data_IF_156110740210
#
_entry.id   IF_156110740210
#
_cell.length_a   1.000
_cell.length_b   1.000
_cell.length_c   1.000
_cell.angle_alpha   90.00
_cell.angle_beta   90.00
_cell.angle_gamma   90.00
#
_symmetry.space_group_name_H-M   'P 1'
#
loop_
_entity.id
_entity.type
_entity.pdbx_description
1 polymer ?
#
# COMPACT_ATOMS: atom_id res chain seq x y z
N UNK A 1 -21.99 12.37 -15.36
CA UNK A 1 -21.09 12.47 -14.07
C UNK A 1 -20.09 11.08 -13.16
N UNK A 2 -19.23 10.96 -13.30
CA UNK A 2 -18.65 9.73 -12.73
C UNK A 2 -18.59 10.22 -11.35
N UNK A 3 -19.05 9.18 -10.19
CA UNK A 3 -18.84 9.67 -8.98
C UNK A 3 -17.55 9.62 -8.39
N UNK A 4 -17.56 10.38 -7.46
CA UNK A 4 -15.81 10.49 -6.78
C UNK A 4 -16.02 9.97 -6.07
N UNK A 5 -14.36 8.89 -6.33
CA UNK A 5 -13.85 8.02 -5.77
C UNK A 5 -13.49 8.35 -4.56
N UNK A 6 -14.01 7.24 -3.40
CA UNK A 6 -13.97 7.51 -1.99
C UNK A 6 -12.22 7.29 -1.80
N UNK A 7 -11.40 7.78 -1.08
CA UNK A 7 -10.15 7.46 -1.38
C UNK A 7 -9.89 7.08 0.49
N UNK A 8 -9.87 6.11 0.55
CA UNK A 8 -10.32 5.20 2.49
C UNK A 8 -8.54 5.10 2.67
N UNK A 9 -8.17 6.39 3.28
CA UNK A 9 -6.66 5.92 3.79
C UNK A 9 -6.39 4.83 4.63
N UNK A 10 -7.20 4.18 5.45
CA UNK A 10 -6.81 3.58 6.75
C UNK A 10 -5.97 3.63 7.81
N UNK A 11 -6.29 3.02 8.98
CA UNK A 11 -5.39 3.78 9.97
C UNK A 11 -4.25 4.15 10.38
N UNK A 12 -3.75 3.14 9.80
CA UNK A 12 -1.95 3.41 9.52
C UNK A 12 -1.41 4.34 8.60
N UNK A 13 -1.52 4.22 7.58
CA UNK A 13 -1.39 5.13 7.06
C UNK A 13 -1.86 6.83 7.68
N UNK A 14 -2.93 6.70 8.21
CA UNK A 14 -3.48 8.38 8.84
C UNK A 14 -2.39 8.67 10.28
N UNK A 15 -2.15 7.59 11.12
CA UNK A 15 -1.48 8.03 12.54
C UNK A 15 -0.52 7.50 12.21
N UNK A 16 0.30 6.58 11.47
CA UNK A 16 2.03 6.46 11.48
C UNK A 16 2.41 6.81 9.90
N UNK A 17 2.14 6.45 9.12
CA UNK A 17 2.68 6.70 8.13
C UNK A 17 1.95 7.67 6.82
N UNK A 18 1.90 8.70 7.25
CA UNK A 18 1.11 10.24 6.66
C UNK A 18 1.68 10.62 5.54
N UNK A 19 3.22 10.34 5.44
CA UNK A 19 3.95 10.20 4.11
C UNK A 19 2.78 9.65 2.94
N UNK A 20 2.07 8.55 3.34
CA UNK A 20 1.56 7.52 2.37
C UNK A 20 0.59 7.99 1.80
N UNK A 21 -0.89 8.92 2.74
CA UNK A 21 -1.99 9.49 2.31
C UNK A 21 -1.33 10.53 1.72
N UNK A 22 -0.35 11.44 1.55
CA UNK A 22 0.03 12.81 1.19
C UNK A 22 0.35 12.36 -0.16
N UNK A 23 0.90 11.78 -0.16
CA UNK A 23 1.87 11.28 -1.29
C UNK A 23 1.01 10.72 -2.62
N UNK A 24 -0.12 9.79 -2.10
CA UNK A 24 -1.32 9.53 -3.11
C UNK A 24 -2.44 10.16 -3.22
N UNK A 25 -2.53 11.16 -2.27
CA UNK A 25 -3.43 12.45 -2.88
C UNK A 25 -2.89 13.02 -3.89
N UNK A 26 -1.54 13.78 -3.59
CA UNK A 26 -0.57 14.09 -4.46
C UNK A 26 -0.56 13.51 -6.23
N UNK A 27 -0.82 12.49 -6.05
CA UNK A 27 -0.90 11.40 -7.09
C UNK A 27 -2.31 11.78 -7.94
N UNK A 28 -3.10 11.89 -7.20
CA UNK A 28 -4.53 11.78 -7.72
C UNK A 28 -4.88 12.92 -8.12
N UNK A 29 -4.00 14.08 -7.64
CA UNK A 29 -4.56 15.29 -7.91
C UNK A 29 -3.67 15.25 -9.45
N UNK A 30 -2.64 15.10 -9.20
CA UNK A 30 -1.54 15.22 -10.68
C UNK A 30 -2.72 14.50 -11.59
N UNK A 31 -3.31 13.70 -11.83
CA UNK A 31 -3.79 12.70 -12.77
C UNK A 31 -5.10 13.22 -12.89
N UNK A 32 -5.88 14.18 -12.31
CA UNK A 32 -7.31 14.80 -12.47
C UNK A 32 -7.95 14.05 -11.98
N UNK A 33 -7.84 13.16 -10.78
CA UNK A 33 -9.03 11.99 -10.50
C UNK A 33 -9.59 12.95 -9.16
N UNK A 34 -11.32 12.91 -9.19
CA UNK A 34 -12.03 13.75 -8.21
C UNK A 34 -12.15 12.28 -7.67
N UNK A 35 -11.67 12.59 -6.17
CA UNK A 35 -11.87 11.98 -4.80
C UNK A 35 -12.50 12.90 -3.52
N UNK A 36 -13.39 12.09 -2.47
CA UNK A 36 -13.36 12.59 -1.17
C UNK A 36 -12.67 11.68 -0.35
N UNK A 37 -12.22 12.23 0.89
CA UNK A 37 -12.06 11.44 2.03
C UNK A 37 -12.52 11.22 3.02
N UNK A 38 -12.89 10.60 3.79
CA UNK A 38 -13.60 10.05 5.08
C UNK A 38 -13.23 11.13 5.90
N UNK A 39 -13.50 12.03 6.62
CA UNK A 39 -13.43 12.26 7.68
C UNK A 39 -13.13 11.94 9.14
N UNK A 40 -14.29 10.82 9.31
CA UNK A 40 -14.44 10.11 10.17
C UNK A 40 -13.11 9.33 10.33
N UNK A 41 -12.56 8.84 11.66
CA UNK A 41 -11.30 8.20 12.14
C UNK A 41 -11.97 6.36 11.36
N UNK A 42 -12.52 5.81 10.53
CA UNK A 42 -13.06 4.91 10.17
C UNK A 42 -11.32 4.15 10.05
N UNK A 43 -11.84 2.48 10.82
CA UNK A 43 -11.10 1.26 10.51
C UNK A 43 -11.36 0.29 9.47
N UNK A 44 -10.67 -0.35 8.58
CA UNK A 44 -11.75 -0.88 8.13
C UNK A 44 -11.85 -2.81 8.73
N UNK A 45 -11.92 -2.94 9.74
CA UNK A 45 -12.01 -4.10 10.57
C UNK A 45 -10.65 -5.07 10.70
N UNK A 46 -9.64 -5.03 9.62
CA UNK A 46 -8.90 -5.78 9.95
C UNK A 46 -7.96 -6.24 11.04
N UNK A 47 -7.50 -5.60 11.47
CA UNK A 47 -6.80 -5.92 12.95
C UNK A 47 -7.99 -6.34 13.61
N UNK A 48 -9.19 -6.02 14.27
CA UNK A 48 -10.19 -6.49 14.59
C UNK A 48 -10.63 -7.88 14.43
N UNK A 49 -10.72 -8.26 13.06
CA UNK A 49 -11.15 -9.79 12.78
C UNK A 49 -10.09 -10.67 12.76
N UNK A 50 -8.84 -10.07 12.65
CA UNK A 50 -7.50 -11.54 12.82
C UNK A 50 -7.10 -11.65 14.37
N UNK A 51 -7.10 -10.64 15.13
CA UNK A 51 -7.50 -10.95 16.37
C UNK A 51 -8.17 -11.22 17.54
N UNK A 52 -9.25 -11.55 16.56
CA UNK A 52 -10.55 -12.62 17.23
C UNK A 52 -11.17 -11.20 17.71
N UNK A 53 -11.52 -10.41 17.68
CA UNK A 53 -12.80 -9.14 18.35
C UNK A 53 -13.66 -8.94 17.42
N UNK A 54 -14.03 -10.13 16.88
CA UNK A 54 -15.26 -10.53 16.03
C UNK A 54 -16.54 -9.50 15.82
N UNK A 55 -17.37 -9.00 16.95
CA UNK A 55 -18.41 -8.46 17.69
C UNK A 55 -17.38 -6.82 16.64
N UNK A 56 -16.74 -6.52 17.41
CA UNK A 56 -16.14 -4.83 17.12
C UNK A 56 -15.95 -4.64 15.57
N UNK A 57 -15.47 -5.87 14.83
CA UNK A 57 -15.02 -6.03 13.23
C UNK A 57 -16.30 -5.45 12.94
N UNK A 58 -17.44 -6.32 13.50
CA UNK A 58 -18.55 -6.73 12.41
C UNK A 58 -19.59 -4.97 12.67
N UNK A 59 -19.65 -4.82 13.67
CA UNK A 59 -19.92 -3.10 14.00
C UNK A 59 -19.31 -2.37 13.26
N UNK A 60 -17.92 -1.94 13.07
CA UNK A 60 -17.20 -1.40 12.07
C UNK A 60 -17.72 -1.50 10.61
N UNK A 61 -17.51 -3.05 9.93
CA UNK A 61 -17.82 -3.24 8.72
C UNK A 61 -19.54 -2.99 8.36
N UNK A 62 -20.19 -3.24 9.34
CA UNK A 62 -21.15 -2.39 9.57
C UNK A 62 -21.81 -0.86 9.21
N UNK A 63 -21.02 -0.19 9.99
CA UNK A 63 -20.88 1.28 9.80
C UNK A 63 -20.46 1.99 8.67
N UNK A 64 -19.29 1.26 8.01
CA UNK A 64 -18.72 1.70 7.06
C UNK A 64 -19.27 1.44 5.50
N UNK A 65 -19.96 -0.04 5.20
CA UNK A 65 -20.64 -0.25 4.34
C UNK A 65 -21.69 0.43 4.38
N UNK A 66 -22.78 0.82 5.22
CA UNK A 66 -23.65 2.08 4.65
C UNK A 66 -23.26 3.00 3.80
N UNK A 67 -21.47 4.04 3.97
CA UNK A 67 -20.52 4.98 3.45
C UNK A 67 -20.48 4.59 1.88
N UNK A 68 -20.33 3.03 1.87
CA UNK A 68 -19.26 2.74 0.37
C UNK A 68 -20.24 1.92 -0.18
N UNK A 69 -21.46 1.62 0.44
CA UNK A 69 -22.47 0.49 -0.82
C UNK A 69 -22.33 1.66 -1.88
N UNK A 70 -22.62 0.99 -3.05
CA UNK A 70 -22.58 1.43 -4.87
C UNK A 70 -21.46 2.80 -4.86
N UNK A 71 -19.94 2.49 -3.85
CA UNK A 71 -19.20 3.68 -4.24
C UNK A 71 -17.66 2.54 -4.73
N UNK A 72 -17.09 3.58 -5.54
CA UNK A 72 -15.66 2.86 -5.81
C UNK A 72 -15.02 3.14 -4.62
N UNK A 73 -14.05 2.61 -3.92
CA UNK A 73 -13.47 2.59 -2.67
C UNK A 73 -11.70 2.37 -3.37
N UNK A 74 -11.13 3.47 -2.54
CA UNK A 74 -9.36 3.27 -3.22
C UNK A 74 -9.18 3.41 -1.83
N UNK A 75 -7.63 2.75 -1.62
CA UNK A 75 -6.87 2.46 -0.70
C UNK A 75 -5.31 2.22 -1.18
N UNK A 76 -4.33 2.51 -0.21
CA UNK A 76 -3.07 2.65 -0.06
C UNK A 76 -2.58 1.25 0.69
N UNK A 77 -3.66 0.39 1.86
CA UNK A 77 -3.53 -0.29 2.40
C UNK A 77 -3.71 -1.68 1.85
N UNK A 78 -2.64 -2.19 1.91
CA UNK A 78 -3.08 -4.36 1.13
C UNK A 78 -4.07 -4.59 2.22
N UNK A 79 -4.00 -4.82 3.50
CA UNK A 79 -4.86 -5.44 4.62
C UNK A 79 -6.28 -4.44 4.52
N UNK A 80 -6.38 -3.30 4.20
CA UNK A 80 -7.71 -2.64 4.15
C UNK A 80 -8.22 -2.67 2.52
N UNK A 81 -7.64 -3.19 1.48
CA UNK A 81 -8.11 -3.53 0.38
C UNK A 81 -8.40 -4.94 0.36
N UNK A 82 -7.84 -5.84 1.33
CA UNK A 82 -8.23 -7.28 1.20
C UNK A 82 -9.60 -7.92 2.06
N UNK A 83 -9.53 -6.26 3.19
CA UNK A 83 -10.41 -6.63 4.24
C UNK A 83 -11.63 -5.65 3.31
N UNK A 84 -11.95 -4.89 2.64
CA UNK A 84 -12.90 -4.58 2.07
C UNK A 84 -13.48 -5.17 0.75
N UNK A 85 -12.52 -6.06 0.15
CA UNK A 85 -12.24 -6.89 -1.01
C UNK A 85 -13.55 -8.11 -0.60
N UNK A 86 -13.43 -8.81 0.82
CA UNK A 86 -13.41 -9.94 1.06
C UNK A 86 -14.87 -9.70 2.16
N UNK A 87 -14.76 -8.96 2.99
CA UNK A 87 -15.64 -8.52 4.03
C UNK A 87 -16.72 -7.82 4.43
N UNK A 88 -16.68 -7.13 2.96
CA UNK A 88 -17.95 -5.77 2.75
C UNK A 88 -18.90 -6.41 1.69
N UNK A 89 -20.02 -5.92 1.60
CA UNK A 89 -20.88 -6.42 0.33
C UNK A 89 -21.14 -4.98 -0.38
N UNK A 90 -21.10 -5.19 -1.76
CA UNK A 90 -21.49 -4.26 -2.56
C UNK A 90 -20.56 -2.83 -2.59
N UNK A 91 -19.63 -3.25 -2.44
CA UNK A 91 -18.07 -1.86 -2.38
C UNK A 91 -17.39 -2.64 -4.10
N UNK A 92 -17.35 -1.60 -4.60
CA UNK A 92 -16.64 -1.65 -5.81
C UNK A 92 -15.02 -1.33 -5.40
N UNK A 93 -13.89 -1.95 -4.67
CA UNK A 93 -12.22 -1.65 -4.14
C UNK A 93 -11.16 -1.92 -5.23
N UNK A 94 -10.70 -0.66 -5.12
CA UNK A 94 -9.32 -0.42 -5.96
C UNK A 94 -8.40 -0.22 -5.04
N UNK A 95 -6.77 -0.88 -5.24
CA UNK A 95 -5.40 -0.64 -3.97
C UNK A 95 -4.85 0.29 -5.18
N UNK A 96 -3.93 1.22 -4.78
CA UNK A 96 -3.53 2.36 -5.67
C UNK A 96 -2.56 1.96 -6.54
N UNK A 97 -1.97 0.74 -6.52
CA UNK A 97 -1.16 0.45 -7.21
C UNK A 97 -2.00 -0.43 -8.60
N UNK A 98 -3.27 -0.66 -8.71
CA UNK A 98 -3.99 -0.63 -9.45
C UNK A 98 -4.65 0.52 -10.30
N UNK A 99 -4.59 1.59 -9.57
CA UNK A 99 -5.23 2.61 -10.19
C UNK A 99 -3.96 3.32 -10.77
N UNK A 100 -3.03 3.31 -10.18
CA UNK A 100 -1.69 3.94 -10.80
C UNK A 100 -1.22 3.12 -12.03
N UNK A 101 -1.31 2.07 -12.15
CA UNK A 101 -0.91 1.07 -12.95
C UNK A 101 -1.65 1.61 -14.95
N UNK A 102 -3.15 1.49 -14.21
CA UNK A 102 -4.29 2.00 -15.59
C UNK A 102 -3.64 3.31 -15.99
N UNK A 103 -3.19 4.57 -14.96
CA UNK A 103 -3.37 6.21 -14.86
C UNK A 103 -1.65 5.97 -15.61
N UNK A 104 -1.01 5.14 -16.02
CA UNK A 104 0.42 5.63 -16.38
C UNK A 104 0.37 4.57 -17.72
N UNK A 105 -0.63 3.25 -18.01
CA UNK A 105 -0.68 2.93 -19.39
C UNK A 105 -1.74 3.76 -20.35
N UNK A 106 -3.06 4.58 -19.40
CA UNK A 106 -3.53 5.56 -20.02
C UNK A 106 -3.00 7.09 -20.70
N UNK A 107 -1.34 6.95 -20.33
CA UNK A 107 -0.49 8.16 -20.18
C UNK A 107 -1.08 9.67 -19.35
N UNK A 108 -1.87 9.13 -18.23
CA UNK A 108 -2.43 10.13 -17.55
C UNK A 108 -1.67 10.58 -16.35
N UNK A 109 -0.85 9.78 -16.16
CA UNK A 109 0.16 10.03 -15.05
C UNK A 109 1.25 10.04 -15.62
N UNK A 110 2.23 11.06 -16.03
CA UNK A 110 3.35 11.04 -16.91
C UNK A 110 4.50 10.83 -16.27
N UNK A 111 5.31 9.63 -16.10
CA UNK A 111 6.53 9.56 -15.23
C UNK A 111 8.46 9.55 -16.15
N UNK A 112 8.89 9.45 -15.26
CA UNK A 112 10.56 9.69 -15.47
C UNK A 112 11.32 8.70 -15.28
N UNK A 113 11.81 7.57 -16.17
CA UNK A 113 12.62 6.78 -15.85
C UNK A 113 14.14 6.91 -15.43
N UNK A 114 14.22 6.72 -14.42
CA UNK A 114 15.77 6.78 -14.15
C UNK A 114 16.42 5.80 -14.33
N UNK A 115 17.69 5.66 -13.82
CA UNK A 115 18.47 4.20 -13.33
C UNK A 115 18.73 3.83 -12.08
N UNK A 116 17.86 4.21 -11.47
CA UNK A 116 17.73 3.62 -9.85
C UNK A 116 17.79 1.84 -10.05
N UNK A 117 18.12 1.26 -8.81
CA UNK A 117 17.76 -0.12 -9.04
C UNK A 117 17.26 -0.02 -7.84
N UNK A 118 16.19 -0.72 -7.46
CA UNK A 118 15.01 -0.78 -6.59
C UNK A 118 14.79 -2.00 -6.39
N UNK A 119 14.37 -2.77 -5.04
CA UNK A 119 13.53 -4.05 -4.90
C UNK A 119 12.12 -3.91 -3.75
N UNK A 120 11.56 -4.52 -3.94
CA UNK A 120 9.66 -4.94 -4.24
C UNK A 120 9.45 -5.85 -3.38
N UNK A 121 8.70 -5.37 -2.07
CA UNK A 121 8.48 -6.37 -1.46
C UNK A 121 6.49 -6.44 -1.40
N UNK A 122 6.77 -8.03 -1.66
CA UNK A 122 5.17 -8.22 -1.91
C UNK A 122 4.18 -8.22 -0.66
N UNK A 123 3.52 -7.32 -0.45
CA UNK A 123 2.69 -7.91 1.20
C UNK A 123 1.90 -8.76 0.74
N UNK A 124 1.68 -9.80 1.75
CA UNK A 124 0.76 -11.03 1.40
C UNK A 124 -0.32 -10.76 1.78
N UNK A 125 -0.78 -9.28 2.12
CA UNK A 125 -2.70 -9.25 1.74
C UNK A 125 -3.06 -8.79 0.59
N UNK A 126 -1.63 -8.35 -0.60
CA UNK A 126 -2.50 -7.63 -1.87
C UNK A 126 -1.58 -8.74 -2.66
N UNK A 127 -0.01 -9.37 -2.39
CA UNK A 127 -0.05 -10.28 -3.37
C UNK A 127 -0.68 -11.92 -3.19
N UNK A 128 -0.36 -12.58 -1.79
CA UNK A 128 -0.82 -13.90 -1.51
C UNK A 128 -2.05 -14.09 -1.71
N UNK A 129 -2.88 -13.35 -0.62
CA UNK A 129 -4.66 -13.20 -0.49
C UNK A 129 -5.37 -12.28 -1.94
N UNK A 130 -5.15 -11.72 -2.31
CA UNK A 130 -5.54 -11.11 -3.83
C UNK A 130 -5.04 -11.03 -5.54
N UNK A 131 -4.09 -11.75 -5.51
CA UNK A 131 -2.93 -12.13 -6.80
C UNK A 131 -2.77 -10.73 -7.22
N UNK A 132 -2.75 -9.86 -6.68
CA UNK A 132 -2.21 -8.40 -7.53
C UNK A 132 -0.69 -8.25 -6.94
N UNK A 133 0.38 -8.76 -8.34
CA UNK A 133 1.27 -8.99 -8.13
C UNK A 133 1.86 -7.97 -9.25
N UNK A 134 1.37 -7.68 -10.90
CA UNK A 134 2.09 -7.21 -11.58
C UNK A 134 2.38 -5.69 -11.50
N UNK A 135 0.71 -5.27 -11.32
CA UNK A 135 0.46 -3.57 -11.08
C UNK A 135 1.51 -2.79 -10.23
N UNK A 136 1.82 -3.48 -9.12
CA UNK A 136 2.77 -2.90 -8.31
C UNK A 136 4.53 -2.93 -9.00
N UNK A 137 4.86 -3.92 -9.62
CA UNK A 137 6.09 -4.18 -10.29
C UNK A 137 6.04 -2.73 -11.87
N UNK A 138 4.77 -2.65 -12.80
CA UNK A 138 4.11 -2.07 -13.83
C UNK A 138 4.65 -0.77 -13.21
N UNK A 139 4.14 -0.19 -12.19
CA UNK A 139 4.24 1.29 -11.46
C UNK A 139 5.73 1.23 -11.69
N UNK A 140 6.63 0.68 -10.19
CA UNK A 140 7.95 0.76 -10.04
C UNK A 140 8.64 0.48 -11.58
N UNK A 141 8.58 -0.09 -12.85
CA UNK A 141 8.96 -0.11 -13.70
C UNK A 141 9.10 1.22 -14.62
N UNK A 142 7.78 1.95 -14.54
CA UNK A 142 8.15 3.01 -15.28
C UNK A 142 9.00 4.03 -14.96
N UNK A 143 9.26 3.60 -13.83
CA UNK A 143 10.45 5.02 -12.87
C UNK A 143 11.76 4.43 -12.52
N UNK A 144 11.41 3.06 -12.61
CA UNK A 144 13.32 2.50 -12.32
C UNK A 144 13.34 1.48 -12.34
N UNK A 145 14.53 0.83 -12.51
CA UNK A 145 15.21 -0.89 -12.79
C UNK A 145 14.39 -1.40 -11.46
N UNK A 146 13.76 -2.93 -11.89
CA UNK A 146 12.92 -3.30 -10.33
C UNK A 146 14.37 -4.75 -10.52
N UNK A 147 14.62 -4.97 -9.51
CA UNK A 147 16.13 -5.79 -8.84
C UNK A 147 14.80 -6.74 -7.82
N UNK A 148 14.30 -8.29 -8.52
CA UNK A 148 13.28 -8.94 -7.40
C UNK A 148 14.18 -9.10 -6.66
N UNK A 149 14.29 -9.95 -5.37
CA UNK A 149 14.08 -11.06 -4.54
C UNK A 149 14.13 -12.10 -4.74
N UNK A 150 14.90 -13.50 -3.95
CA UNK A 150 14.55 -14.13 -3.93
C UNK A 150 13.02 -15.18 -3.99
N UNK A 151 12.61 -14.90 -2.68
CA UNK A 151 11.39 -14.69 -2.89
C UNK A 151 10.06 -14.15 -3.01
N UNK A 152 9.31 -14.46 -4.32
CA UNK A 152 8.30 -13.00 -4.68
C UNK A 152 7.27 -13.67 -5.10
N UNK A 153 6.32 -12.86 -4.89
CA UNK A 153 4.94 -12.72 -5.27
C UNK A 153 3.90 -13.98 -4.33
N UNK A 154 3.60 -14.77 -4.44
CA UNK A 154 2.67 -16.01 -3.38
C UNK A 154 3.86 -16.48 -2.72
N UNK A 155 5.07 -16.57 -3.05
CA UNK A 155 6.08 -17.35 -2.10
C UNK A 155 6.95 -16.48 -1.38
N UNK A 156 6.42 -14.93 -1.50
CA UNK A 156 7.24 -13.74 -0.65
C UNK A 156 7.26 -13.62 0.63
N UNK A 157 8.51 -13.92 0.90
CA UNK A 157 8.10 -13.24 3.09
C UNK A 157 7.46 -12.41 3.47
N UNK A 158 6.81 -13.10 4.42
CA UNK A 158 6.45 -12.28 5.42
C UNK A 158 7.17 -10.83 6.04
N UNK A 159 6.53 -9.89 6.16
CA UNK A 159 7.30 -8.71 7.21
C UNK A 159 7.29 -9.06 8.27
N UNK A 160 6.27 -10.17 9.08
CA UNK A 160 5.88 -9.94 10.43
C UNK A 160 5.21 -9.04 11.19
N UNK A 161 4.61 -8.26 10.81
CA UNK A 161 3.30 -6.92 11.21
C UNK A 161 1.95 -7.71 11.27
N UNK A 162 1.13 -8.19 10.50
CA UNK A 162 0.29 -8.44 10.25
C UNK A 162 -0.43 -9.71 11.77
N UNK A 163 -1.65 -9.73 11.77
CA UNK A 163 -2.45 -11.32 12.43
C UNK A 163 -2.47 -10.82 13.89
N UNK A 164 -1.55 -9.68 14.77
CA UNK A 164 -1.59 -9.74 15.91
C UNK A 164 0.20 -10.05 16.06
N UNK A 165 0.80 -10.36 15.47
CA UNK A 165 2.08 -11.30 15.69
C UNK A 165 2.82 -10.27 16.71
N UNK A 166 3.33 -9.15 15.71
CA UNK A 166 4.24 -7.81 16.11
C UNK A 166 3.63 -7.12 17.81
N UNK A 167 2.61 -7.49 17.72
CA UNK A 167 1.61 -7.07 19.35
C UNK A 167 1.64 -8.24 20.51
N UNK A 168 1.30 -9.35 19.83
CA UNK A 168 1.60 -10.84 20.90
C UNK A 168 3.18 -11.38 21.05
N UNK A 169 3.73 -11.06 19.82
CA UNK A 169 5.00 -12.10 19.93
C UNK A 169 6.22 -11.11 18.83
N UNK A 170 6.28 -9.78 19.83
CA UNK A 170 7.71 -8.54 18.91
C UNK A 170 8.70 -9.54 18.09
N UNK A 171 9.63 -10.17 19.48
CA UNK A 171 10.63 -11.23 18.54
C UNK A 171 10.34 -11.87 17.13
N UNK A 172 9.16 -12.60 17.17
CA UNK A 172 9.05 -13.58 15.86
C UNK A 172 8.86 -12.28 15.36
N UNK A 173 8.14 -11.06 14.95
CA UNK A 173 7.89 -10.25 14.08
C UNK A 173 9.22 -9.40 13.83
N UNK A 174 10.35 -9.63 14.48
CA UNK A 174 11.64 -8.79 14.10
C UNK A 174 12.58 -10.04 13.50
N UNK A 175 12.65 -10.97 13.94
CA UNK A 175 12.96 -11.91 13.06
C UNK A 175 12.46 -12.17 12.04
N UNK A 176 11.13 -12.52 11.42
CA UNK A 176 10.62 -11.97 9.90
C UNK A 176 10.97 -11.07 9.13
N UNK A 177 10.90 -9.57 9.87
CA UNK A 177 11.46 -8.34 9.17
C UNK A 177 13.04 -8.70 9.05
N UNK A 178 13.66 -9.15 9.93
CA UNK A 178 14.91 -9.60 9.32
C UNK A 178 15.61 -10.08 8.18
N UNK A 179 14.30 -11.39 8.28
CA UNK A 179 14.69 -12.33 7.22
C UNK A 179 14.39 -12.10 5.93
N UNK A 180 13.32 -11.40 6.06
CA UNK A 180 12.97 -10.26 4.46
C UNK A 180 13.63 -8.83 4.13
N UNK A 181 14.40 -8.13 4.84
CA UNK A 181 15.12 -7.60 4.75
C UNK A 181 16.83 -7.85 4.32
N UNK A 182 16.94 -8.71 4.58
CA UNK A 182 18.38 -9.83 4.06
C UNK A 182 18.56 -9.74 3.09
N UNK A 183 16.87 -10.67 2.67
CA UNK A 183 16.95 -10.80 0.83
C UNK A 183 16.99 -9.46 -0.06
N UNK A 184 16.27 -8.19 0.76
CA UNK A 184 16.24 -6.97 -0.08
C UNK A 184 17.63 -6.65 -0.01
N UNK A 185 18.41 -7.04 1.00
CA UNK A 185 20.09 -6.54 0.92
C UNK A 185 20.30 -6.99 -0.23
N UNK A 186 20.55 -8.73 0.03
CA UNK A 186 20.92 -9.45 -0.97
C UNK A 186 20.90 -8.83 -2.71
N UNK A 187 20.01 -7.95 -3.12
CA UNK A 187 19.38 -7.40 -4.11
C UNK A 187 20.57 -6.57 -4.96
N UNK A 188 21.10 -5.97 -3.26
CA UNK A 188 22.41 -4.85 -3.75
C UNK A 188 21.49 -3.27 -4.09
N UNK A 189 20.33 -3.26 -3.72
CA UNK A 189 19.78 -2.15 -3.94
C UNK A 189 19.73 -1.56 -2.67
N UNK A 190 19.52 -0.31 -2.61
CA UNK A 190 19.55 0.80 -1.57
C UNK A 190 18.12 1.20 -0.84
N UNK A 191 17.03 1.67 -1.97
CA UNK A 191 15.59 1.25 -2.19
C UNK A 191 14.81 -0.10 -1.74
N UNK A 192 14.14 -0.19 -0.80
CA UNK A 192 12.88 -1.26 -0.60
C UNK A 192 11.61 -0.68 -0.57
N UNK A 193 11.07 -0.67 -2.06
CA UNK A 193 9.56 -0.53 -2.31
C UNK A 193 8.57 -1.32 -2.16
N UNK A 194 7.45 -1.30 -0.94
CA UNK A 194 6.49 -1.75 -0.63
C UNK A 194 4.84 -1.07 -1.17
N UNK A 195 3.98 -2.04 -0.57
CA UNK A 195 2.83 -1.63 -0.73
C UNK A 195 1.79 -1.92 0.27
N UNK A 196 2.16 -1.61 1.44
CA UNK A 196 1.63 -1.65 2.55
C UNK A 196 2.00 -0.65 3.73
N UNK A 197 0.84 0.02 4.22
CA UNK A 197 1.80 0.75 5.50
C UNK A 197 1.87 0.08 6.55
N UNK A 198 1.67 -1.46 7.08
CA UNK A 198 2.16 -2.56 7.94
C UNK A 198 3.56 -2.94 7.38
N UNK A 199 3.91 -2.75 6.31
CA UNK A 199 5.24 -3.44 5.69
C UNK A 199 6.32 -2.38 5.66
N UNK A 200 6.22 -1.28 5.39
CA UNK A 200 6.70 -0.43 5.64
C UNK A 200 6.86 -0.03 7.00
N UNK A 201 6.10 0.19 7.89
CA UNK A 201 6.62 0.49 9.46
C UNK A 201 7.59 -0.75 9.86
N UNK A 202 6.93 -2.04 9.70
CA UNK A 202 7.59 -3.24 10.07
C UNK A 202 8.88 -3.78 9.36
N UNK A 203 9.40 -3.06 8.05
CA UNK A 203 10.73 -3.32 7.16
C UNK A 203 11.47 -2.07 7.38
N UNK A 204 10.92 -0.90 8.31
CA UNK A 204 12.37 0.02 8.46
C UNK A 204 13.13 -0.67 8.92
N UNK A 205 14.54 0.09 8.63
CA UNK A 205 15.95 -0.37 8.44
C UNK A 205 16.95 0.56 8.12
N UNK A 206 17.98 0.96 8.89
CA UNK A 206 18.71 2.41 8.47
C UNK A 206 19.96 2.15 7.41
N UNK A 207 19.66 0.69 6.72
CA UNK A 207 20.77 0.49 5.82
C UNK A 207 20.40 0.65 4.38
N UNK A 208 18.30 0.79 4.58
CA UNK A 208 17.54 0.85 3.24
C UNK A 208 16.78 1.87 3.26
N UNK A 209 16.46 2.86 2.32
CA UNK A 209 15.32 3.60 2.04
C UNK A 209 14.12 2.91 1.88
N UNK A 210 12.93 2.74 2.69
CA UNK A 210 11.92 1.72 2.47
C UNK A 210 10.92 3.01 2.71
N UNK A 211 10.59 2.50 1.19
CA UNK A 211 9.30 3.48 0.86
C UNK A 211 7.89 2.55 0.33
N UNK A 212 6.66 3.19 0.91
CA UNK A 212 5.54 3.15 0.28
C UNK A 212 5.38 3.30 -1.72
N UNK A 213 4.99 2.18 -2.35
CA UNK A 213 4.85 2.74 -3.63
C UNK A 213 4.82 4.43 -3.94
N UNK A 214 3.33 5.01 -3.04
CA UNK A 214 2.66 6.05 -3.70
C UNK A 214 3.97 6.93 -3.64
N UNK A 215 4.62 7.12 -2.16
CA UNK A 215 5.98 7.88 -1.91
C UNK A 215 7.03 7.86 -2.68
N UNK A 216 7.56 6.77 -3.38
CA UNK A 216 8.36 6.01 -4.05
C UNK A 216 7.96 6.97 -5.60
N UNK A 217 6.91 7.43 -6.11
CA UNK A 217 6.52 7.41 -7.15
C UNK A 217 6.68 9.18 -7.22
N UNK A 218 6.36 9.66 -5.75
CA UNK A 218 6.15 11.06 -5.91
C UNK A 218 7.88 11.54 -5.85
N UNK A 219 8.61 10.68 -5.30
CA UNK A 219 10.16 10.84 -4.61
C UNK A 219 11.15 10.75 -6.43
N UNK A 220 10.98 9.87 -7.19
CA UNK A 220 11.89 9.45 -8.06
C UNK A 220 11.19 9.36 -9.56
N UNK A 221 9.51 9.39 -9.32
CA UNK A 221 8.66 9.43 -10.93
C UNK A 221 8.85 10.73 -11.47
N UNK A 222 9.36 11.74 -11.01
CA UNK A 222 9.49 13.21 -11.84
C UNK A 222 9.79 14.18 -11.20
N UNK A 223 11.01 15.16 -11.84
CA UNK A 223 11.65 16.16 -11.75
C UNK A 223 10.85 17.28 -11.25
N UNK A 224 9.32 17.06 -11.34
CA UNK A 224 8.34 18.62 -11.21
C UNK A 224 7.66 17.73 -10.52
N UNK A 225 7.77 16.90 -9.85
CA UNK A 225 7.11 16.10 -8.67
C UNK A 225 7.70 16.76 -7.18
N UNK A 226 8.94 17.18 -7.56
CA UNK A 226 9.70 17.87 -6.18
C UNK A 226 9.30 19.29 -6.02
N UNK A 227 8.00 19.14 -5.02
CA UNK A 227 8.23 20.30 -4.32
C UNK A 227 8.11 20.58 -3.20
N UNK A 228 9.70 21.30 -2.97
CA UNK A 228 10.45 21.60 -1.99
C UNK A 228 9.44 22.64 -1.80
N UNK A 229 8.46 23.26 -2.00
CA UNK A 229 7.92 24.50 -1.63
C UNK A 229 6.57 24.47 -0.77
N UNK A 230 6.25 24.50 0.65
CA UNK A 230 5.61 25.23 1.36
C UNK A 230 6.00 24.42 2.47
#
# INVERSE_FOLDING_TARGET
MNKPIIYFRGCTAREKETGIQESTEKLLKLAGIDYKILEDKACCGSVLLRTGFLRQAHEQIEKNSEVFKGQTVLTSCAGCYKTLKQDYEDVDVIHISQLLSRLIKENKLKLTKNNLNVTYHDSCHLARHMEVFDEPREVIEAVANLVEMENIRDNSLCCGAGGGVKSAYPEIAEEMAKARIEQAKDTKCKTLVTSCPFCKLNLENPELEVLDLSEFLVKYGDRNLDISVI
#
